data_IF_643993170811
#
_entry.id   IF_643993170811
#
_cell.length_a   1.000
_cell.length_b   1.000
_cell.length_c   1.000
_cell.angle_alpha   90.00
_cell.angle_beta   90.00
_cell.angle_gamma   90.00
#
_symmetry.space_group_name_H-M   'P 1'
#
loop_
_entity.id
_entity.type
_entity.pdbx_description
1 polymer ?
#
# COMPACT_ATOMS: atom_id res chain seq x y z
N UNK A 1 6.89 -13.97 17.86
CA UNK A 1 5.76 -14.98 17.96
C UNK A 1 4.73 -13.82 17.27
N UNK A 2 4.02 -12.99 18.12
CA UNK A 2 3.00 -12.02 17.92
C UNK A 2 3.02 -11.88 16.05
N UNK A 3 3.80 -10.89 15.99
CA UNK A 3 4.25 -10.42 14.16
C UNK A 3 3.83 -11.83 13.44
N UNK A 4 3.79 -12.95 13.71
CA UNK A 4 4.05 -14.17 12.64
C UNK A 4 1.81 -14.49 12.26
N UNK A 5 1.36 -13.65 13.42
CA UNK A 5 0.23 -13.95 13.35
C UNK A 5 -1.06 -12.70 13.17
N UNK A 6 -0.65 -11.80 13.45
CA UNK A 6 -0.96 -10.29 13.66
C UNK A 6 -1.07 -10.26 11.88
N UNK A 7 0.19 -9.97 11.07
CA UNK A 7 0.14 -9.70 9.88
C UNK A 7 -0.45 -10.30 8.83
N UNK A 8 -0.42 -12.12 8.99
CA UNK A 8 -1.44 -12.30 8.14
C UNK A 8 -3.00 -11.86 8.23
N UNK A 9 -2.90 -12.26 9.42
CA UNK A 9 -4.58 -11.66 10.18
C UNK A 9 -5.10 -10.40 9.54
N UNK A 10 -4.04 -9.37 9.82
CA UNK A 10 -4.77 -7.78 9.82
C UNK A 10 -4.54 -7.77 8.14
N UNK A 11 -3.91 -8.47 6.90
CA UNK A 11 -3.59 -8.66 5.82
C UNK A 11 -4.91 -9.20 5.65
N UNK A 12 -5.40 -10.52 5.93
CA UNK A 12 -6.52 -10.95 5.48
C UNK A 12 -7.93 -9.85 6.14
N UNK A 13 -8.26 -9.24 6.83
CA UNK A 13 -8.96 -8.43 6.75
C UNK A 13 -9.14 -7.25 6.30
N UNK A 14 -7.87 -6.67 6.13
CA UNK A 14 -7.90 -5.66 4.67
C UNK A 14 -8.61 -5.92 4.03
N UNK A 15 -7.75 -7.06 3.36
CA UNK A 15 -8.94 -8.26 2.11
C UNK A 15 -9.81 -7.90 2.05
N UNK A 16 -10.79 -8.78 3.16
CA UNK A 16 -12.06 -9.08 3.19
C UNK A 16 -12.89 -7.58 3.02
N UNK A 17 -12.26 -6.44 3.83
CA UNK A 17 -13.32 -5.62 4.03
C UNK A 17 -12.99 -4.38 3.22
N UNK A 18 -12.13 -4.47 2.04
CA UNK A 18 -11.70 -3.61 0.49
C UNK A 18 -13.00 -4.49 -0.22
N UNK A 19 -12.93 -5.94 -0.08
CA UNK A 19 -13.42 -6.77 -1.36
C UNK A 19 -14.67 -6.33 -0.89
N UNK A 20 -15.45 -6.26 -0.13
CA UNK A 20 -16.66 -6.03 0.57
C UNK A 20 -17.30 -5.04 0.06
N UNK A 21 -16.03 -3.81 0.26
CA UNK A 21 -16.99 -2.77 -0.23
C UNK A 21 -16.84 -2.51 -1.66
N UNK A 22 -15.83 -2.84 -2.11
CA UNK A 22 -15.89 -2.78 -4.12
C UNK A 22 -17.73 -3.64 -3.88
N UNK A 23 -17.37 -4.61 -3.58
CA UNK A 23 -18.24 -5.10 -4.34
C UNK A 23 -19.87 -5.13 -4.06
N UNK A 24 -20.00 -4.83 -3.08
CA UNK A 24 -21.54 -4.22 -2.40
C UNK A 24 -22.18 -3.37 -3.42
N UNK A 25 -23.15 -3.72 -3.51
CA UNK A 25 -24.64 -2.71 -4.29
C UNK A 25 -24.29 -1.61 -4.10
N UNK A 26 -24.54 -0.39 -5.36
CA UNK A 26 -24.57 0.91 -4.53
C UNK A 26 -25.29 1.08 -4.04
N UNK A 27 -24.68 2.16 -2.64
CA UNK A 27 -25.92 2.78 -1.55
C UNK A 27 -26.16 4.61 -2.32
N UNK A 28 -26.84 4.83 -2.06
CA UNK A 28 -27.64 6.40 -2.40
C UNK A 28 -27.22 7.17 -3.09
N UNK A 29 -27.37 8.25 -4.02
CA UNK A 29 -26.55 9.19 -4.81
C UNK A 29 -25.16 10.18 -3.74
N UNK A 30 -25.39 10.10 -2.68
CA UNK A 30 -24.67 11.40 -1.79
C UNK A 30 -23.05 10.20 -1.71
N UNK A 31 -23.38 8.38 -2.02
CA UNK A 31 -22.08 8.06 -2.07
C UNK A 31 -20.99 8.30 -3.35
N UNK A 32 -22.57 8.61 -4.65
CA UNK A 32 -21.23 8.69 -5.82
C UNK A 32 -20.79 9.60 -5.50
N UNK A 33 -20.76 11.05 -5.07
CA UNK A 33 -19.41 12.26 -5.41
C UNK A 33 -18.56 11.50 -4.56
N UNK A 34 -18.41 10.51 -3.66
CA UNK A 34 -16.81 10.79 -3.07
C UNK A 34 -16.11 9.26 -3.60
N UNK A 35 -16.87 8.49 -4.11
CA UNK A 35 -16.59 7.29 -4.90
C UNK A 35 -14.89 7.35 -5.11
N UNK A 36 -14.18 7.54 -6.28
CA UNK A 36 -13.26 8.01 -6.22
C UNK A 36 -11.85 8.11 -4.87
N UNK A 37 -12.39 8.93 -4.25
CA UNK A 37 -11.70 9.54 -2.81
C UNK A 37 -11.49 8.03 -1.57
N UNK A 38 -12.78 7.26 -1.69
CA UNK A 38 -12.97 5.83 -1.24
C UNK A 38 -12.21 4.92 -1.74
N UNK A 39 -11.98 5.06 -3.62
CA UNK A 39 -11.25 3.95 -3.90
C UNK A 39 -10.05 4.20 -3.88
N UNK A 40 -9.36 5.70 -4.11
CA UNK A 40 -8.07 5.84 -3.33
C UNK A 40 -7.39 5.85 -1.59
N UNK A 41 -8.54 5.95 -0.95
CA UNK A 41 -8.31 5.80 0.31
C UNK A 41 -8.18 4.33 0.87
N UNK A 42 -9.06 3.50 0.29
CA UNK A 42 -8.56 1.80 0.41
C UNK A 42 -7.13 1.33 0.19
N UNK A 43 -6.89 1.71 -1.67
CA UNK A 43 -5.79 1.32 -1.86
C UNK A 43 -4.74 1.99 -0.82
N UNK A 44 -4.75 3.17 -0.38
CA UNK A 44 -3.84 4.29 0.17
C UNK A 44 -3.59 3.24 1.77
N UNK A 45 -4.72 2.97 2.30
CA UNK A 45 -4.39 1.72 3.40
C UNK A 45 -3.49 0.76 3.25
N UNK A 46 -3.80 -0.13 1.76
CA UNK A 46 -2.89 -0.87 1.26
C UNK A 46 -1.56 -0.52 0.98
N UNK A 47 -1.29 0.72 0.32
CA UNK A 47 0.36 0.80 0.18
C UNK A 47 1.13 1.12 1.41
N UNK A 48 0.22 1.90 2.47
CA UNK A 48 0.54 1.84 4.03
C UNK A 48 0.75 0.92 4.57
N UNK A 49 0.18 -0.14 4.40
CA UNK A 49 0.27 -1.64 5.11
C UNK A 49 1.34 -2.74 4.50
N UNK A 50 1.36 -2.47 3.25
CA UNK A 50 2.31 -3.08 2.43
C UNK A 50 4.15 -1.86 2.69
N UNK A 51 4.21 -1.22 2.87
CA UNK A 51 5.26 -0.57 3.56
C UNK A 51 5.48 -0.74 4.65
N UNK A 52 4.32 -0.97 5.87
CA UNK A 52 4.60 -1.54 7.37
C UNK A 52 5.07 -2.82 7.23
N UNK A 53 4.17 -3.74 6.11
CA UNK A 53 5.33 -5.49 6.49
C UNK A 53 6.55 -5.38 5.96
N UNK A 54 7.24 -4.35 4.97
CA UNK A 54 8.34 -4.44 4.54
C UNK A 54 9.17 -4.09 5.60
N UNK A 55 8.89 -2.52 6.13
CA UNK A 55 9.42 -2.88 7.35
C UNK A 55 9.87 -3.44 8.99
N UNK A 56 9.31 -4.15 9.23
CA UNK A 56 8.99 -4.96 10.01
C UNK A 56 9.44 -6.15 9.68
N UNK A 57 9.96 -6.59 8.18
CA UNK A 57 10.99 -7.15 7.79
C UNK A 57 10.19 -8.50 8.10
N UNK A 58 8.83 -8.87 7.89
CA UNK A 58 7.90 -9.89 7.96
C UNK A 58 8.46 -10.90 7.15
N UNK A 59 7.32 -12.52 6.92
CA UNK A 59 7.81 -13.25 5.82
C UNK A 59 7.17 -13.03 4.59
N UNK A 60 8.40 -13.24 3.52
CA UNK A 60 8.34 -12.97 2.48
C UNK A 60 7.02 -12.96 1.39
N UNK A 61 6.21 -13.78 2.03
CA UNK A 61 4.70 -14.36 1.25
C UNK A 61 3.73 -13.36 1.82
N UNK A 62 3.96 -12.97 2.56
CA UNK A 62 2.75 -11.67 3.03
C UNK A 62 3.42 -10.40 2.60
N UNK A 63 4.16 -10.40 2.23
CA UNK A 63 4.96 -8.94 0.89
C UNK A 63 4.24 -9.57 -0.13
N UNK A 64 4.50 -10.54 -1.10
CA UNK A 64 4.09 -11.09 -2.15
C UNK A 64 2.60 -11.42 -1.90
N UNK A 65 1.48 -11.75 -1.15
CA UNK A 65 0.42 -11.51 -1.19
C UNK A 65 -0.20 -10.00 -1.37
N UNK A 66 0.18 -9.05 -0.78
CA UNK A 66 0.19 -7.55 -0.62
C UNK A 66 0.17 -6.85 -1.70
N UNK A 67 1.42 -7.29 -2.42
CA UNK A 67 2.10 -6.76 -3.43
C UNK A 67 0.84 -6.99 -4.64
N UNK A 68 0.97 -8.46 -4.87
CA UNK A 68 0.21 -9.16 -6.28
C UNK A 68 -1.25 -8.32 -6.03
N UNK A 69 -1.82 -8.27 -4.44
CA UNK A 69 -3.32 -7.99 -4.97
C UNK A 69 -3.17 -5.99 -4.85
N UNK A 70 -2.26 -5.43 -4.47
CA UNK A 70 -2.23 -4.08 -4.52
C UNK A 70 -2.06 -4.18 -5.87
N UNK A 71 -1.15 -4.56 -7.39
CA UNK A 71 -0.95 -4.68 -8.69
C UNK A 71 -2.16 -5.16 -9.18
N UNK A 72 -2.73 -6.30 -9.16
CA UNK A 72 -3.65 -7.00 -9.35
C UNK A 72 -5.13 -6.41 -9.08
N UNK A 73 -5.31 -6.12 -8.27
CA UNK A 73 -6.88 -5.65 -7.32
C UNK A 73 -7.35 -4.88 -8.32
N UNK A 74 -6.76 -3.51 -8.40
CA UNK A 74 -7.31 -2.02 -8.94
C UNK A 74 -8.24 -2.48 -10.19
N UNK A 75 -7.50 -3.38 -11.10
CA UNK A 75 -8.06 -3.66 -12.40
C UNK A 75 -9.44 -5.05 -12.26
N UNK A 76 -8.81 -6.06 -10.92
CA UNK A 76 -9.63 -6.87 -11.34
C UNK A 76 -11.43 -6.53 -10.18
N UNK A 77 -10.75 -5.86 -9.18
CA UNK A 77 -12.06 -5.32 -8.14
C UNK A 77 -13.24 -4.35 -9.72
N UNK A 78 -12.22 -3.97 -9.85
CA UNK A 78 -13.12 -2.67 -10.56
C UNK A 78 -13.93 -3.67 -11.81
N UNK A 79 -13.62 -4.56 -12.49
CA UNK A 79 -13.99 -5.39 -13.58
C UNK A 79 -15.07 -6.16 -12.95
N UNK A 80 -15.29 -6.45 -12.21
CA UNK A 80 -15.65 -7.32 -11.06
C UNK A 80 -17.00 -6.34 -10.59
N UNK A 81 -17.17 -5.20 -10.27
CA UNK A 81 -18.15 -4.38 -9.98
C UNK A 81 -19.48 -4.88 -11.17
N UNK A 82 -18.72 -4.61 -12.09
CA UNK A 82 -20.02 -4.96 -13.26
C UNK A 82 -21.11 -6.20 -13.03
N UNK A 83 -20.79 -7.01 -11.77
CA UNK A 83 -21.53 -7.98 -11.23
C UNK A 83 -22.39 -7.63 -10.28
N UNK A 84 -22.17 -5.89 -9.42
CA UNK A 84 -22.44 -5.60 -8.96
C UNK A 84 -23.80 -4.63 -8.81
N UNK A 85 -24.83 -4.88 -8.21
CA UNK A 85 -26.34 -3.71 -8.74
C UNK A 85 -25.98 -2.37 -8.06
N UNK A 86 -26.27 -1.22 -9.90
CA UNK A 86 -26.26 0.58 -9.38
C UNK A 86 -24.68 0.49 -9.90
N UNK A 87 -23.74 -0.33 -9.48
CA UNK A 87 -21.86 -0.09 -9.88
C UNK A 87 -22.08 -0.08 -11.20
N UNK A 88 -20.80 0.39 -12.17
CA UNK A 88 -20.41 0.78 -13.14
C UNK A 88 -19.08 0.78 -13.45
N UNK A 89 -18.37 -0.16 -14.40
CA UNK A 89 -16.53 -0.01 -14.55
C UNK A 89 -16.27 1.50 -14.68
N UNK A 90 -15.32 2.49 -13.60
CA UNK A 90 -14.34 3.48 -14.63
C UNK A 90 -13.65 3.38 -14.59
N UNK A 91 -12.50 4.06 -15.30
CA UNK A 91 -11.37 3.66 -15.55
C UNK A 91 -10.70 4.86 -14.72
N UNK A 92 -11.44 5.82 -14.04
CA UNK A 92 -10.85 6.68 -12.99
C UNK A 92 -10.62 6.11 -11.84
N UNK A 93 -11.42 5.27 -11.67
CA UNK A 93 -11.60 4.31 -10.14
C UNK A 93 -10.59 3.47 -10.32
N UNK A 94 -10.19 2.86 -11.30
CA UNK A 94 -8.65 2.24 -11.59
C UNK A 94 -7.30 3.06 -10.98
N UNK A 95 -6.87 4.46 -11.58
CA UNK A 95 -6.29 5.36 -11.65
C UNK A 95 -6.25 5.72 -9.83
N UNK A 96 -7.71 6.19 -9.36
CA UNK A 96 -7.52 6.21 -8.28
C UNK A 96 -7.12 5.43 -6.91
N UNK A 97 -7.15 4.00 -7.77
CA UNK A 97 -6.26 3.12 -6.64
C UNK A 97 -5.30 3.07 -7.05
N UNK A 98 -4.51 2.98 -8.02
CA UNK A 98 -3.33 3.03 -8.44
C UNK A 98 -2.33 4.16 -7.57
N UNK A 99 -3.14 5.47 -7.57
CA UNK A 99 -2.15 6.42 -6.85
C UNK A 99 -2.60 6.36 -5.16
N UNK A 100 -3.49 5.61 -4.50
CA UNK A 100 -3.66 5.29 -3.97
C UNK A 100 -2.33 4.61 -3.16
N UNK A 101 -1.83 3.83 -3.55
CA UNK A 101 -1.52 2.42 -2.94
C UNK A 101 0.00 3.08 -3.32
N UNK A 102 0.60 3.87 -4.35
CA UNK A 102 1.61 4.08 -5.01
C UNK A 102 2.24 5.55 -4.24
N UNK A 103 1.30 6.14 -3.82
CA UNK A 103 1.90 7.18 -3.02
C UNK A 103 2.16 6.94 -1.66
N UNK A 104 2.17 5.90 -0.63
CA UNK A 104 2.45 5.55 0.16
C UNK A 104 4.03 4.51 0.40
N UNK A 105 3.69 3.86 -0.65
CA UNK A 105 4.84 3.13 -1.48
C UNK A 105 6.37 4.35 -2.05
N UNK A 106 5.88 5.21 -2.35
CA UNK A 106 6.66 6.21 -2.60
C UNK A 106 7.64 6.80 -1.54
N UNK A 107 6.59 7.18 -0.89
CA UNK A 107 6.77 7.95 0.48
C UNK A 107 7.90 7.30 1.25
N UNK A 108 7.33 5.70 1.36
CA UNK A 108 7.96 4.68 2.16
C UNK A 108 9.10 4.65 1.54
N UNK A 109 9.49 4.71 0.43
CA UNK A 109 11.04 4.75 -0.26
C UNK A 109 11.65 5.69 -0.26
N UNK A 110 11.10 6.89 -0.79
CA UNK A 110 11.92 8.37 -0.74
C UNK A 110 12.49 8.36 0.71
N UNK A 111 12.15 8.00 1.95
CA UNK A 111 12.39 8.16 3.37
C UNK A 111 13.65 7.15 3.36
N UNK A 112 13.42 6.15 2.94
CA UNK A 112 14.57 4.88 3.39
C UNK A 112 15.80 5.03 2.33
N UNK A 113 15.72 6.07 1.39
CA UNK A 113 16.49 6.42 0.31
C UNK A 113 17.60 7.78 1.06
N UNK A 114 16.74 8.50 1.12
CA UNK A 114 17.44 9.62 2.31
C UNK A 114 18.14 8.97 3.26
N UNK A 115 17.22 8.32 4.07
CA UNK A 115 18.06 7.96 5.79
C UNK A 115 19.59 7.22 4.99
N UNK A 116 19.59 6.33 3.75
CA UNK A 116 20.61 5.47 3.29
C UNK A 116 21.72 6.66 2.89
N UNK A 117 21.21 7.94 2.66
CA UNK A 117 22.49 9.14 2.17
C UNK A 117 23.02 9.78 3.08
N UNK A 118 22.27 10.03 4.07
CA UNK A 118 22.87 11.16 5.65
C UNK A 118 23.70 9.65 6.21
N UNK A 119 23.23 8.90 6.59
CA UNK A 119 24.19 7.76 7.15
C UNK A 119 25.48 7.12 6.61
N UNK A 120 25.24 6.91 5.20
CA UNK A 120 26.81 7.05 4.54
C UNK A 120 27.36 8.46 4.65
N UNK A 121 26.83 9.47 4.75
CA UNK A 121 27.74 10.78 4.95
C UNK A 121 28.16 10.55 5.86
N UNK A 122 27.55 10.38 7.05
CA UNK A 122 28.26 10.72 8.72
C UNK A 122 29.43 9.68 8.50
N UNK A 123 29.30 7.88 7.95
CA UNK A 123 30.74 7.21 7.95
C UNK A 123 31.42 7.44 7.29
N UNK A 124 31.71 8.58 6.30
CA UNK A 124 32.84 8.81 5.59
C UNK A 124 33.28 10.35 5.91
N UNK A 125 32.81 10.70 6.57
CA UNK A 125 33.55 12.12 7.99
C UNK A 125 34.18 11.40 9.24
N UNK A 126 33.75 10.67 9.19
CA UNK A 126 34.12 9.79 10.95
C UNK A 126 35.54 9.23 10.42
N UNK A 127 35.86 8.83 9.50
CA UNK A 127 37.00 7.95 9.54
C UNK A 127 38.44 9.07 9.09
N UNK A 128 38.65 10.43 8.16
CA UNK A 128 39.39 11.53 7.93
C UNK A 128 39.97 11.79 9.25
N UNK A 129 39.67 11.69 10.36
CA UNK A 129 40.37 12.08 11.86
C UNK A 129 41.22 11.36 12.36
N UNK A 130 41.67 10.04 11.92
CA UNK A 130 42.10 9.04 12.91
C UNK A 130 43.90 8.70 11.83
N UNK A 131 43.91 9.24 11.08
CA UNK A 131 44.83 8.57 10.03
C UNK A 131 46.47 9.63 9.62
N UNK A 132 46.45 10.44 10.71
CA UNK A 132 47.06 11.67 10.64
C UNK A 132 48.27 11.72 11.67
N UNK A 133 48.65 10.58 12.30
CA UNK A 133 49.85 9.61 13.68
C UNK A 133 49.81 8.63 13.20
N UNK A 134 51.07 8.49 12.51
CA UNK A 134 52.39 7.12 12.61
C UNK A 134 53.21 8.15 11.94
#
# INVERSE_FOLDING_TARGET
>A
MMRKLIVPFTTTLYLIVIIYFYLAPARSSLMVSNDKLMHFSGFFAGGLWLSLIHFLRTHRMNLLVASFFLVTGPIVLEMLQKFSPGRSVDLLDILANYLGWLVPVALYVFMKLIRSQVFKSYKDHGTDDGESSK
#
